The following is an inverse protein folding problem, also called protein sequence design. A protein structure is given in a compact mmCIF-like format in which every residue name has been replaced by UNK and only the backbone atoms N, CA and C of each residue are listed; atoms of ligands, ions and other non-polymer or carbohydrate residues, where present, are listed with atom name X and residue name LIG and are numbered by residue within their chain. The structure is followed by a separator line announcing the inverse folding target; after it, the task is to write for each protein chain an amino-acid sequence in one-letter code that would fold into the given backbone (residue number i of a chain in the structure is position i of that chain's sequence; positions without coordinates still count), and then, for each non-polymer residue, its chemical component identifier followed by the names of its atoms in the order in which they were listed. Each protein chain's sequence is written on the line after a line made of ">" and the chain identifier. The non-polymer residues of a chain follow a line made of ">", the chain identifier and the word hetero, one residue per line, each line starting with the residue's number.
data_IF_570422854234
#
_entry.id   IF_570422854234
#
_cell.length_a   1.000
_cell.length_b   1.000
_cell.length_c   1.000
_cell.angle_alpha   90.00
_cell.angle_beta   90.00
_cell.angle_gamma   90.00
#
_symmetry.space_group_name_H-M   'P 1'
#
loop_
_entity.id
_entity.type
_entity.pdbx_description
1 polymer ?
#
# COMPACT_ATOMS: atom_id res chain seq x y z
N UNK A 1 15.36 -13.21 23.22
CA UNK A 1 14.71 -13.06 22.11
C UNK A 1 14.55 -11.88 21.47
N UNK A 2 13.53 -11.40 20.94
CA UNK A 2 12.96 -10.38 20.08
C UNK A 2 11.19 -10.19 21.25
N UNK A 3 11.45 -9.26 22.00
CA UNK A 3 10.19 -8.98 22.94
C UNK A 3 9.26 -8.05 22.47
N UNK A 4 9.69 -7.37 21.44
CA UNK A 4 8.39 -6.24 21.00
C UNK A 4 8.39 -6.42 19.30
N UNK A 5 7.28 -6.30 18.19
CA UNK A 5 7.35 -5.64 16.91
C UNK A 5 8.61 -4.65 16.74
N UNK A 6 9.22 -5.15 15.37
CA UNK A 6 9.49 -4.04 14.73
C UNK A 6 8.94 -4.43 13.48
N UNK A 7 9.29 -2.87 12.19
CA UNK A 7 8.34 -2.55 10.87
C UNK A 7 9.77 -3.03 9.54
N UNK A 8 10.09 -3.96 9.20
CA UNK A 8 10.32 -3.91 7.77
C UNK A 8 10.21 -3.37 6.56
N UNK A 9 10.47 -2.19 5.95
CA UNK A 9 10.40 -1.35 5.01
C UNK A 9 11.22 -2.36 3.44
N UNK A 10 10.96 -2.74 2.83
CA UNK A 10 11.83 -3.81 2.10
C UNK A 10 10.81 -3.38 0.31
N UNK A 11 11.98 -2.90 -0.95
CA UNK A 11 11.24 -3.12 -2.07
C UNK A 11 12.30 -2.85 -2.68
N UNK A 12 11.97 -3.25 -4.07
CA UNK A 12 13.27 -3.55 -5.20
C UNK A 12 13.96 -1.89 -5.42
N UNK A 13 14.96 -2.05 -5.45
CA UNK A 13 16.12 -1.11 -5.51
C UNK A 13 15.07 0.20 -6.73
N UNK A 14 14.74 -0.17 -7.85
CA UNK A 14 13.73 0.65 -8.38
C UNK A 14 12.99 1.35 -8.02
N UNK A 15 12.44 0.97 -6.67
CA UNK A 15 11.59 1.99 -5.53
C UNK A 15 12.54 2.80 -4.42
N UNK A 16 13.77 2.84 -4.69
CA UNK A 16 14.50 3.34 -3.57
C UNK A 16 14.51 4.81 -3.03
N UNK A 17 13.71 5.71 -4.32
CA UNK A 17 13.22 6.84 -3.86
C UNK A 17 12.12 7.32 -2.57
N UNK A 18 11.16 6.06 -3.00
CA UNK A 18 9.83 5.61 -2.04
C UNK A 18 10.23 4.99 -0.74
N UNK A 19 11.23 4.23 -0.51
CA UNK A 19 12.06 3.68 0.88
C UNK A 19 12.60 5.00 1.62
N UNK A 20 13.69 5.41 1.08
CA UNK A 20 14.06 7.06 1.54
C UNK A 20 13.11 7.54 1.52
N UNK A 21 12.16 8.41 1.28
CA UNK A 21 10.90 9.07 1.41
C UNK A 21 10.27 8.29 3.26
N UNK A 22 9.72 6.90 3.05
CA UNK A 22 9.49 6.24 3.97
C UNK A 22 10.29 6.16 4.99
N UNK A 23 11.81 6.43 5.34
CA UNK A 23 12.71 6.16 6.02
C UNK A 23 12.84 7.73 6.41
N UNK A 24 12.54 8.89 5.86
CA UNK A 24 12.79 10.41 6.21
C UNK A 24 11.48 10.68 7.32
N UNK A 25 10.08 10.12 7.27
CA UNK A 25 9.25 10.33 7.59
C UNK A 25 9.67 9.19 9.19
N UNK A 26 10.07 8.04 9.19
CA UNK A 26 10.27 7.19 10.43
C UNK A 26 11.78 7.20 11.18
N UNK A 27 12.47 7.93 10.57
CA UNK A 27 13.34 7.85 10.96
C UNK A 27 14.05 7.79 12.46
N UNK A 28 13.51 8.88 13.17
CA UNK A 28 13.11 8.78 15.00
C UNK A 28 13.13 7.25 15.22
N UNK A 29 12.70 6.61 14.93
CA UNK A 29 12.11 5.19 15.12
C UNK A 29 13.24 4.06 14.61
N UNK A 30 14.07 4.74 13.56
CA UNK A 30 15.09 3.82 12.89
C UNK A 30 16.32 3.69 13.47
N UNK A 31 17.20 2.29 13.83
CA UNK A 31 18.38 2.14 13.97
C UNK A 31 19.15 2.50 12.82
N UNK A 32 19.34 2.13 11.32
CA UNK A 32 20.17 2.76 10.16
C UNK A 32 19.29 3.60 9.34
N UNK A 33 20.23 3.94 8.34
CA UNK A 33 19.15 4.47 7.20
C UNK A 33 19.53 3.26 6.26
N UNK A 34 18.54 3.19 5.20
CA UNK A 34 18.60 2.27 4.04
C UNK A 34 19.87 1.58 3.50
N UNK A 35 19.80 0.30 3.57
CA UNK A 35 20.77 -0.51 2.67
C UNK A 35 20.25 -1.06 1.20
N UNK A 36 20.85 -1.46 0.59
CA UNK A 36 20.95 -2.42 -0.67
C UNK A 36 20.92 -3.87 0.27
N UNK A 37 20.52 -5.16 -0.69
CA UNK A 37 20.41 -6.01 -0.29
C UNK A 37 20.52 -6.97 -1.54
N UNK A 38 21.61 -7.48 -1.86
CA UNK A 38 21.60 -8.47 -2.66
C UNK A 38 20.19 -9.57 -2.05
N UNK A 39 19.64 -10.06 -3.75
CA UNK A 39 18.61 -10.85 -3.59
C UNK A 39 18.81 -12.09 -4.10
N UNK A 40 17.71 -12.66 -4.80
CA UNK A 40 18.07 -14.05 -5.55
C UNK A 40 18.48 -13.73 -6.93
N UNK A 41 19.55 -13.97 -8.06
CA UNK A 41 20.02 -13.61 -8.82
C UNK A 41 20.21 -11.92 -9.10
N UNK A 42 20.02 -11.26 -10.15
CA UNK A 42 19.83 -9.56 -10.00
C UNK A 42 19.18 -8.89 -9.54
N UNK A 43 18.19 -9.23 -8.67
CA UNK A 43 17.09 -8.63 -8.09
C UNK A 43 17.87 -8.13 -6.80
N UNK A 44 18.35 -6.48 -6.83
CA UNK A 44 18.52 -6.03 -5.90
C UNK A 44 17.53 -5.39 -4.89
N UNK A 45 17.27 -5.49 -3.65
CA UNK A 45 16.36 -5.28 -2.71
C UNK A 45 16.70 -3.78 -1.84
N UNK A 46 16.08 -2.62 -1.39
CA UNK A 46 16.56 -1.56 -0.55
C UNK A 46 15.66 -1.61 0.65
N UNK A 47 16.16 -1.70 1.50
CA UNK A 47 15.29 -1.82 3.14
C UNK A 47 15.96 -0.98 4.44
N UNK A 48 14.90 -0.58 5.20
CA UNK A 48 15.50 -0.29 6.71
C UNK A 48 14.84 -1.08 7.37
N UNK A 49 14.85 -0.52 8.77
CA UNK A 49 14.19 -1.39 10.07
C UNK A 49 14.37 -0.28 10.83
N UNK A 50 13.14 -0.26 11.70
CA UNK A 50 12.52 0.14 13.04
C UNK A 50 13.60 -0.35 13.83
N UNK A 51 13.55 0.30 15.28
CA UNK A 51 13.63 0.08 16.52
C UNK A 51 12.34 -0.88 16.84
N UNK A 52 12.96 -2.16 17.86
CA UNK A 52 11.88 -2.67 18.20
C UNK A 52 11.41 -2.33 19.41
N UNK A 53 9.87 -1.91 19.12
CA UNK A 53 8.66 -0.73 20.11
C UNK A 53 7.48 -1.59 20.67
N UNK A 54 7.18 -1.01 21.78
CA UNK A 54 5.76 -1.48 21.96
C UNK A 54 4.45 -0.97 21.27
N UNK A 55 5.01 -0.03 20.89
CA UNK A 55 3.75 0.20 20.32
C UNK A 55 3.47 -0.12 18.73
N UNK A 56 4.53 -0.49 18.50
CA UNK A 56 4.72 -1.39 16.90
C UNK A 56 4.37 -3.08 17.42
N UNK A 57 4.16 -3.09 18.97
CA UNK A 57 3.52 -4.62 19.17
C UNK A 57 2.30 -4.14 19.03
N UNK A 58 1.82 -3.17 19.37
CA UNK A 58 0.07 -2.75 19.47
C UNK A 58 -0.45 -2.84 18.43
N UNK A 59 0.31 -2.21 17.08
CA UNK A 59 -0.27 -2.09 15.70
C UNK A 59 -0.09 -3.60 15.53
N UNK A 60 0.97 -3.90 15.45
CA UNK A 60 0.88 -5.52 15.40
C UNK A 60 -0.32 -6.20 15.72
N UNK A 61 -0.65 -6.11 16.86
CA UNK A 61 -2.12 -6.87 17.27
C UNK A 61 -3.11 -6.83 16.88
N UNK A 62 -3.32 -4.96 16.47
CA UNK A 62 -4.44 -4.62 15.78
C UNK A 62 -4.82 -5.27 14.59
N UNK A 63 -3.88 -5.26 13.46
CA UNK A 63 -3.67 -6.22 12.00
C UNK A 63 -3.31 -7.24 12.22
N UNK A 64 -2.82 -8.26 13.37
CA UNK A 64 -3.07 -9.27 12.86
C UNK A 64 -3.56 -10.19 14.41
N UNK A 65 -4.32 -11.12 13.54
CA UNK A 65 -4.80 -12.14 14.99
C UNK A 65 -4.78 -13.42 14.66
N UNK A 66 -4.36 -14.50 15.13
CA UNK A 66 -3.84 -15.84 15.38
C UNK A 66 -2.73 -16.10 13.71
N UNK A 67 -1.85 -14.87 13.90
CA UNK A 67 -1.08 -14.81 12.83
C UNK A 67 -1.31 -14.89 11.56
N UNK A 68 -3.08 -14.34 11.20
CA UNK A 68 -3.63 -13.83 9.90
C UNK A 68 -3.76 -12.21 10.10
N UNK A 69 -3.42 -11.57 8.80
CA UNK A 69 -3.94 -10.37 8.69
C UNK A 69 -5.48 -9.77 8.49
N UNK A 70 -5.83 -8.73 9.39
CA UNK A 70 -7.24 -8.41 9.57
C UNK A 70 -7.31 -7.00 9.63
N UNK A 71 -8.69 -6.78 9.25
CA UNK A 71 -8.65 -5.05 9.02
C UNK A 71 -9.32 -4.85 10.10
N UNK A 72 -9.03 -3.66 11.10
CA UNK A 72 -9.83 -3.39 12.22
C UNK A 72 -10.88 -2.97 12.04
N UNK A 73 -11.97 -2.91 13.17
CA UNK A 73 -13.08 -2.00 12.79
C UNK A 73 -12.80 0.19 12.50
N UNK A 74 -12.32 -0.01 13.00
CA UNK A 74 -12.22 1.90 13.86
C UNK A 74 -11.00 2.11 12.63
N UNK A 75 -10.82 1.25 11.64
CA UNK A 75 -9.82 2.10 10.52
C UNK A 75 -11.03 3.07 9.41
N UNK A 76 -10.37 4.30 9.92
CA UNK A 76 -10.95 4.98 8.93
C UNK A 76 -9.96 5.80 7.77
N UNK A 77 -10.41 5.55 6.46
CA UNK A 77 -9.63 6.57 5.32
C UNK A 77 -9.45 7.78 5.19
N UNK A 78 -8.40 8.20 5.23
CA UNK A 78 -8.29 9.59 4.74
C UNK A 78 -7.34 9.51 3.50
N UNK A 79 -7.05 10.99 3.50
CA UNK A 79 -6.31 11.27 1.96
C UNK A 79 -4.95 10.86 2.20
N UNK A 80 -4.01 10.78 3.53
CA UNK A 80 -2.98 10.42 3.20
C UNK A 80 -2.84 8.47 3.51
N UNK A 81 -3.69 7.77 3.87
CA UNK A 81 -3.99 6.55 4.35
C UNK A 81 -4.22 6.03 2.94
N UNK A 82 -5.16 6.89 2.21
CA UNK A 82 -5.52 5.93 0.57
C UNK A 82 -4.44 6.43 -0.08
N UNK A 83 -3.70 7.56 0.08
CA UNK A 83 -2.36 7.26 -1.10
C UNK A 83 -1.27 6.64 -0.49
N UNK A 84 -0.49 6.61 0.18
CA UNK A 84 0.51 5.58 0.84
C UNK A 84 -0.16 3.72 0.50
N UNK A 85 -1.85 3.30 0.58
CA UNK A 85 -2.29 2.25 0.35
C UNK A 85 -2.27 2.02 -1.22
N UNK A 86 -2.23 3.35 -1.86
CA UNK A 86 -2.47 3.25 -3.18
C UNK A 86 -0.93 3.02 -3.88
N UNK A 87 -0.34 3.77 -3.29
CA UNK A 87 1.38 4.22 -3.46
C UNK A 87 2.45 2.34 -3.16
N UNK A 88 1.69 1.85 -2.52
CA UNK A 88 2.31 0.22 -2.25
C UNK A 88 1.19 -0.79 -3.00
N UNK A 89 0.34 -0.82 -2.93
CA UNK A 89 -0.90 -2.19 -3.54
C UNK A 89 -1.78 -1.31 -4.56
N UNK A 90 -1.45 -0.51 -5.40
CA UNK A 90 -2.64 0.45 -5.98
C UNK A 90 -1.86 0.15 -7.74
N UNK A 91 -2.87 -0.40 -8.29
CA UNK A 91 -2.22 0.05 -9.95
C UNK A 91 -3.66 0.15 -10.50
N UNK A 92 -3.37 0.61 -11.97
CA UNK A 92 -4.09 1.35 -12.89
C UNK A 92 -4.57 0.15 -14.40
N UNK A 93 -5.46 0.23 -15.04
CA UNK A 93 -5.10 -0.07 -16.64
C UNK A 93 -6.22 0.84 -17.07
N UNK A 94 -5.34 1.30 -18.44
CA UNK A 94 -5.65 2.38 -19.19
C UNK A 94 -6.24 3.64 -18.50
N UNK A 95 -7.20 4.74 -18.43
CA UNK A 95 -7.23 5.99 -18.46
C UNK A 95 -8.04 5.48 -16.91
N UNK A 96 -9.13 5.12 -16.83
CA UNK A 96 -10.16 4.70 -15.87
C UNK A 96 -10.27 3.72 -15.04
N UNK A 97 -9.56 2.60 -15.17
CA UNK A 97 -9.22 1.72 -14.49
C UNK A 97 -8.87 1.97 -13.23
N UNK A 98 -8.43 1.92 -11.99
CA UNK A 98 -8.05 1.63 -11.19
C UNK A 98 -8.13 0.69 -10.12
N UNK A 99 -7.34 0.09 -9.26
CA UNK A 99 -7.21 -1.02 -8.63
C UNK A 99 -6.32 -0.65 -7.28
N UNK A 100 -6.93 -1.39 -6.19
CA UNK A 100 -6.23 -1.86 -4.61
C UNK A 100 -6.08 -3.55 -5.26
N UNK A 101 -4.79 -3.85 -4.70
CA UNK A 101 -4.44 -5.05 -5.00
C UNK A 101 -4.50 -5.78 -3.50
N UNK A 102 -5.79 -6.12 -3.10
CA UNK A 102 -6.11 -6.83 -1.68
C UNK A 102 -6.32 -8.34 -1.98
N UNK A 103 -5.67 -9.42 -2.72
CA UNK A 103 -5.76 -10.24 -2.53
C UNK A 103 -5.01 -11.07 -1.61
N UNK A 104 -4.85 -10.48 -0.67
CA UNK A 104 -3.75 -11.21 0.92
C UNK A 104 -5.20 -11.20 1.91
N UNK A 105 -6.33 -10.23 1.72
CA UNK A 105 -7.29 -10.18 2.14
C UNK A 105 -8.43 -11.50 2.22
N UNK A 106 -9.53 -11.76 3.52
CA UNK A 106 -10.50 -12.28 3.14
C UNK A 106 -11.60 -11.85 2.12
N UNK A 107 -12.52 -12.27 1.40
CA UNK A 107 -13.74 -11.55 0.86
C UNK A 107 -14.38 -10.25 1.78
N UNK A 108 -14.27 -10.78 2.89
CA UNK A 108 -15.43 -10.16 3.80
C UNK A 108 -14.38 -9.00 4.40
N UNK A 109 -13.27 -8.78 4.11
CA UNK A 109 -12.11 -8.10 4.89
C UNK A 109 -12.34 -7.03 3.83
N UNK A 110 -12.45 -7.27 2.41
CA UNK A 110 -12.18 -6.71 0.80
C UNK A 110 -13.36 -5.77 1.09
N UNK A 111 -14.93 -6.73 1.10
CA UNK A 111 -15.84 -5.90 1.17
C UNK A 111 -16.32 -4.82 2.92
N UNK A 112 -15.56 -5.11 3.49
CA UNK A 112 -15.79 -4.14 4.44
C UNK A 112 -14.76 -2.63 4.07
N UNK A 113 -12.93 -3.24 3.26
CA UNK A 113 -12.37 -1.49 2.74
C UNK A 113 -13.52 -1.18 1.74
N UNK A 114 -14.57 -1.78 1.05
CA UNK A 114 -15.21 -1.30 0.20
C UNK A 114 -16.45 -0.51 0.48
N UNK A 115 -16.55 -0.91 2.17
CA UNK A 115 -17.60 0.18 2.93
C UNK A 115 -17.17 1.40 3.34
N UNK A 116 -15.63 1.04 4.00
CA UNK A 116 -14.75 2.34 4.18
C UNK A 116 -14.47 3.04 3.15
N UNK A 117 -14.19 2.93 2.16
CA UNK A 117 -14.21 3.86 0.92
C UNK A 117 -15.61 4.31 0.55
N UNK A 118 -16.22 3.73 0.34
CA UNK A 118 -17.85 4.47 0.53
C UNK A 118 -18.23 5.65 1.60
N UNK A 119 -18.07 5.20 2.61
CA UNK A 119 -17.81 6.06 3.58
C UNK A 119 -16.72 7.52 3.25
N UNK A 120 -15.39 7.21 2.79
CA UNK A 120 -14.86 8.04 2.70
C UNK A 120 -15.32 9.09 1.59
N UNK A 121 -16.30 8.52 0.77
CA UNK A 121 -17.11 9.10 -0.39
C UNK A 121 -16.71 8.42 -2.01
N UNK A 122 -15.69 7.28 -1.85
CA UNK A 122 -15.39 6.61 -3.02
C UNK A 122 -15.96 5.20 -3.28
N UNK A 123 -16.81 5.62 -4.37
CA UNK A 123 -17.19 3.93 -4.86
C UNK A 123 -16.49 3.15 -5.47
N UNK A 124 -16.38 1.45 -5.07
CA UNK A 124 -15.61 0.73 -5.48
C UNK A 124 -15.96 -0.69 -5.50
N UNK A 125 -16.14 -1.87 -6.16
CA UNK A 125 -16.51 -2.52 -6.29
C UNK A 125 -15.32 -4.24 -6.47
N UNK A 126 -16.11 -4.98 -5.34
CA UNK A 126 -14.76 -6.54 -5.80
C UNK A 126 -14.60 -6.75 -7.83
N UNK A 127 -13.34 -6.99 -8.36
CA UNK A 127 -12.96 -7.23 -9.68
C UNK A 127 -12.37 -8.50 -8.90
N UNK A 128 -12.76 -9.39 -10.10
CA UNK A 128 -12.40 -11.06 -10.15
C UNK A 128 -11.04 -10.72 -10.85
N UNK A 129 -9.85 -11.40 -10.33
CA UNK A 129 -8.80 -11.99 -11.37
C UNK A 129 -8.14 -13.06 -11.17
N UNK A 130 -8.30 -13.89 -11.93
CA UNK A 130 -8.30 -15.18 -12.27
C UNK A 130 -8.95 -15.83 -10.63
N UNK A 131 -8.20 -16.31 -9.97
CA UNK A 131 -9.15 -16.49 -8.37
C UNK A 131 -9.16 -16.24 -7.65
N UNK A 132 -8.70 -15.21 -7.78
CA UNK A 132 -8.68 -13.59 -6.40
C UNK A 132 -9.60 -12.43 -7.16
N UNK A 133 -9.35 -11.66 -6.12
CA UNK A 133 -10.51 -10.92 -6.44
C UNK A 133 -9.28 -9.55 -5.86
N UNK A 134 -9.47 -8.30 -6.32
CA UNK A 134 -9.18 -6.87 -6.41
C UNK A 134 -10.11 -5.83 -6.09
N UNK A 135 -9.99 -5.11 -5.60
CA UNK A 135 -10.87 -3.52 -5.03
C UNK A 135 -10.79 -2.44 -6.55
N UNK A 136 -11.77 -2.39 -7.19
CA UNK A 136 -11.59 -1.94 -8.51
C UNK A 136 -12.57 -0.44 -7.98
N UNK A 137 -12.10 0.68 -8.53
CA UNK A 137 -12.81 1.78 -8.16
C UNK A 137 -13.53 2.45 -9.34
N UNK A 138 -15.15 2.83 -9.11
CA UNK A 138 -16.10 2.98 -10.02
C UNK A 138 -15.48 4.06 -11.19
N UNK A 139 -15.66 4.09 -12.51
CA UNK A 139 -15.32 5.63 -13.28
C UNK A 139 -16.19 6.98 -12.63
N UNK A 140 -17.40 6.88 -11.43
CA UNK A 140 -17.95 8.03 -10.85
C UNK A 140 -17.39 8.22 -9.88
N UNK A 141 -15.96 7.81 -9.11
CA UNK A 141 -15.29 8.28 -7.89
C UNK A 141 -13.38 8.48 -8.77
N UNK A 142 -13.38 7.84 -10.19
CA UNK A 142 -11.99 8.46 -10.92
C UNK A 142 -11.64 9.47 -10.58
N UNK A 143 -12.56 10.61 -10.65
CA UNK A 143 -11.59 11.97 -10.46
C UNK A 143 -11.34 12.63 -9.37
N UNK A 144 -12.04 12.44 -8.30
CA UNK A 144 -11.78 12.46 -7.04
C UNK A 144 -11.05 11.80 -6.91
N UNK A 145 -11.14 10.14 -6.73
CA UNK A 145 -9.22 9.38 -6.40
C UNK A 145 -8.11 10.09 -6.84
N UNK A 146 -8.12 10.78 -8.64
CA UNK A 146 -7.02 11.21 -8.76
C UNK A 146 -6.88 12.59 -8.27
N UNK A 147 -8.07 13.40 -7.78
CA UNK A 147 -7.67 14.47 -6.88
C UNK A 147 -6.32 14.63 -5.72
N UNK A 148 -7.53 13.63 -5.00
CA UNK A 148 -6.80 13.22 -3.74
C UNK A 148 -5.11 12.30 -3.94
N UNK A 149 -4.92 11.64 -4.86
CA UNK A 149 -4.09 11.31 -5.30
C UNK A 149 -2.66 11.99 -5.91
N UNK A 150 -2.96 13.12 -6.56
CA UNK A 150 -2.12 14.00 -7.18
C UNK A 150 -1.25 15.23 -5.86
N UNK A 151 -2.30 14.84 -4.74
CA UNK A 151 -1.64 16.29 -4.01
C UNK A 151 -1.08 15.03 -2.99
N UNK A 152 -1.03 14.23 -2.75
CA UNK A 152 -0.44 12.99 -2.05
C UNK A 152 0.76 12.27 -2.23
N UNK A 153 1.32 11.92 -3.57
CA UNK A 153 1.51 10.98 -4.07
C UNK A 153 3.03 12.19 -4.28
N UNK A 154 4.14 11.33 -3.90
CA UNK A 154 5.63 11.37 -3.87
C UNK A 154 5.88 11.26 -5.61
N UNK A 155 7.11 12.34 -6.16
CA UNK A 155 7.54 12.43 -7.32
C UNK A 155 7.48 11.27 -7.68
N UNK A 156 8.25 10.10 -7.09
CA UNK A 156 8.69 8.84 -7.79
C UNK A 156 7.69 8.12 -8.20
N UNK A 157 6.43 8.37 -7.47
CA UNK A 157 5.26 7.27 -7.55
C UNK A 157 4.37 7.61 -8.42
N UNK A 158 4.49 8.93 -8.76
CA UNK A 158 3.22 9.45 -9.66
C UNK A 158 3.24 9.27 -11.19
N UNK A 159 4.08 8.33 -11.54
CA UNK A 159 3.61 7.59 -12.81
C UNK A 159 2.24 6.47 -12.17
N UNK A 160 2.07 6.02 -11.59
CA UNK A 160 0.96 5.37 -11.38
C UNK A 160 -0.32 5.72 -11.45
N UNK A 161 -0.20 7.26 -11.63
CA UNK A 161 -1.28 7.81 -12.37
C UNK A 161 -1.66 7.96 -13.79
N UNK A 162 -0.36 7.46 -14.30
CA UNK A 162 -0.14 7.61 -15.87
C UNK A 162 -0.19 8.72 -16.67
N UNK A 163 0.84 9.37 -16.06
CA UNK A 163 1.79 10.31 -16.66
C UNK A 163 2.73 9.63 -17.77
N UNK A 164 3.03 8.32 -17.59
CA UNK A 164 3.83 7.73 -18.58
C UNK A 164 3.39 6.05 -19.11
N UNK A 165 3.53 5.91 -20.36
CA UNK A 165 2.50 5.19 -21.00
C UNK A 165 3.24 3.70 -21.34
N UNK A 166 3.46 3.04 -20.14
CA UNK A 166 3.91 1.64 -20.60
C UNK A 166 3.68 1.16 -18.87
N UNK A 167 2.29 0.19 -18.90
CA UNK A 167 1.98 -1.12 -18.34
C UNK A 167 0.73 -1.36 -19.31
N UNK A 168 1.08 -2.56 -19.94
CA UNK A 168 0.42 -3.28 -21.01
C UNK A 168 -0.10 -4.54 -20.07
N UNK A 169 -1.70 -4.12 -19.85
CA UNK A 169 -2.44 -5.02 -19.66
C UNK A 169 -2.66 -6.18 -20.30
N UNK A 170 -2.38 -7.52 -20.12
CA UNK A 170 -2.31 -8.96 -20.69
C UNK A 170 -4.20 -9.01 -20.67
N UNK A 171 -4.51 -9.34 -21.93
CA UNK A 171 -5.96 -8.75 -22.19
C UNK A 171 -6.95 -10.36 -21.90
#
# INVERSE_FOLDING_TARGET
>A
GRNNAFLEINHSIKQKQYVDWKYLNLKNICVSPPKERMGKGERIAYRFYTKQLPELTELYNLFYKNGKKFIPLEIDINPVILSIWFMDDGSKCGISNFYLNTQQFTKNDQEFLIKKLSIFGLKARLNKDKIYYRIRFLSSSVSYLKEILKENLIPSMKYKLGYDPVETCSK
#
